data_IF_772266335003
#
_entry.id   IF_772266335003
#
_cell.length_a   1.000
_cell.length_b   1.000
_cell.length_c   1.000
_cell.angle_alpha   90.00
_cell.angle_beta   90.00
_cell.angle_gamma   90.00
#
_symmetry.space_group_name_H-M   'P 1'
#
loop_
_entity.id
_entity.type
_entity.pdbx_description
1 polymer ?
#
# COMPACT_ATOMS: atom_id res chain seq x y z
N UNK A 1 -45.35 -36.80 -15.18
CA UNK A 1 -44.18 -36.24 -16.19
C UNK A 1 -43.86 -34.98 -16.20
N UNK A 2 -44.84 -34.00 -15.80
CA UNK A 2 -44.50 -32.43 -16.12
C UNK A 2 -43.82 -32.04 -14.76
N UNK A 3 -43.96 -32.56 -13.34
CA UNK A 3 -43.80 -31.84 -12.48
C UNK A 3 -42.05 -32.06 -12.00
N UNK A 4 -41.12 -32.91 -12.95
CA UNK A 4 -40.00 -33.20 -13.27
C UNK A 4 -39.26 -32.36 -13.93
N UNK A 5 -39.94 -31.81 -14.33
CA UNK A 5 -39.46 -30.75 -15.76
C UNK A 5 -39.44 -29.43 -15.44
N UNK A 6 -40.50 -29.18 -14.43
CA UNK A 6 -40.44 -27.70 -13.33
C UNK A 6 -39.62 -27.45 -13.01
N UNK A 7 -39.19 -29.09 -12.32
CA UNK A 7 -38.32 -28.60 -11.04
C UNK A 7 -36.23 -28.43 -11.74
N UNK A 8 -36.57 -29.32 -12.92
CA UNK A 8 -35.32 -29.23 -13.46
C UNK A 8 -35.18 -27.79 -14.48
N UNK A 9 -36.05 -26.68 -14.71
CA UNK A 9 -36.21 -26.17 -15.47
C UNK A 9 -36.27 -24.89 -14.16
N UNK A 10 -36.30 -24.57 -13.24
CA UNK A 10 -36.54 -24.16 -11.72
C UNK A 10 -35.03 -24.07 -11.08
N UNK A 11 -34.58 -25.64 -11.23
CA UNK A 11 -32.14 -25.16 -10.50
C UNK A 11 -31.70 -25.32 -11.76
N UNK A 12 -31.93 -25.24 -12.96
CA UNK A 12 -31.00 -24.72 -13.76
C UNK A 12 -31.08 -23.07 -13.90
N UNK A 13 -32.44 -22.79 -13.84
CA UNK A 13 -32.49 -20.92 -13.94
C UNK A 13 -32.27 -20.87 -12.82
N UNK A 14 -32.53 -21.13 -11.31
CA UNK A 14 -31.44 -21.01 -10.22
C UNK A 14 -29.78 -20.79 -10.54
N UNK A 15 -29.35 -22.02 -11.22
CA UNK A 15 -27.70 -22.23 -11.08
C UNK A 15 -27.31 -20.95 -12.46
N UNK A 16 -28.41 -20.89 -13.24
CA UNK A 16 -27.85 -19.59 -14.09
C UNK A 16 -27.50 -18.46 -13.62
N UNK A 17 -28.96 -17.77 -12.97
CA UNK A 17 -29.18 -16.88 -11.93
C UNK A 17 -27.90 -16.53 -10.77
N UNK A 18 -27.32 -17.58 -10.30
CA UNK A 18 -26.19 -17.63 -9.10
C UNK A 18 -24.84 -17.84 -10.09
N UNK A 19 -24.86 -18.00 -11.28
CA UNK A 19 -23.49 -17.23 -11.92
C UNK A 19 -23.52 -16.12 -12.74
N UNK A 20 -24.02 -14.89 -11.92
CA UNK A 20 -22.96 -14.06 -12.11
C UNK A 20 -21.88 -14.04 -11.99
N UNK A 21 -21.31 -14.60 -13.57
CA UNK A 21 -19.46 -14.60 -13.72
C UNK A 21 -19.54 -13.09 -13.32
N UNK A 22 -18.71 -13.29 -11.95
CA UNK A 22 -17.96 -12.12 -11.86
C UNK A 22 -17.01 -11.47 -12.71
N UNK A 23 -17.51 -11.06 -13.36
CA UNK A 23 -16.14 -10.24 -14.91
C UNK A 23 -14.85 -10.79 -14.20
N UNK A 24 -13.98 -10.96 -14.83
CA UNK A 24 -12.97 -11.35 -14.59
C UNK A 24 -12.02 -10.63 -13.62
N UNK A 25 -11.68 -10.38 -12.47
CA UNK A 25 -10.97 -9.49 -11.56
C UNK A 25 -10.23 -8.88 -12.81
N UNK A 26 -9.92 -7.69 -13.19
CA UNK A 26 -8.88 -7.42 -14.02
C UNK A 26 -7.74 -6.80 -13.50
N UNK A 27 -6.96 -8.28 -13.03
CA UNK A 27 -5.74 -8.51 -12.52
C UNK A 27 -4.11 -8.65 -13.05
N UNK A 28 -4.33 -8.24 -14.60
CA UNK A 28 -3.48 -8.28 -15.44
C UNK A 28 -2.86 -7.22 -15.92
N UNK A 29 -3.51 -6.03 -15.24
CA UNK A 29 -2.71 -4.28 -15.47
C UNK A 29 -2.02 -4.17 -14.05
N UNK A 30 -0.90 -3.28 -14.55
CA UNK A 30 0.08 -2.80 -14.12
C UNK A 30 -0.17 -1.83 -12.89
N UNK A 31 0.65 -1.86 -11.63
CA UNK A 31 0.28 -1.22 -10.77
C UNK A 31 -0.37 -0.25 -10.33
N UNK A 32 0.11 1.22 -11.63
CA UNK A 32 -0.70 2.35 -11.97
C UNK A 32 -2.22 2.53 -12.82
N UNK A 33 -2.21 1.18 -12.90
CA UNK A 33 -3.78 0.68 -13.09
C UNK A 33 -4.99 0.22 -11.97
N UNK A 34 -4.18 0.60 -10.59
CA UNK A 34 -5.49 0.60 -9.59
C UNK A 34 -5.09 1.48 -8.37
N UNK A 35 -6.13 2.04 -8.02
CA UNK A 35 -6.69 2.95 -6.96
C UNK A 35 -6.29 2.22 -5.50
N UNK A 36 -5.31 2.47 -4.94
CA UNK A 36 -5.39 1.69 -3.42
C UNK A 36 -5.35 2.72 -2.22
N UNK A 37 -6.23 2.44 -1.49
CA UNK A 37 -6.61 2.29 -0.17
C UNK A 37 -5.76 2.11 1.04
N UNK A 38 -4.83 3.38 1.48
CA UNK A 38 -3.76 2.81 2.70
C UNK A 38 -3.59 3.20 3.96
N UNK A 39 -2.96 2.78 4.90
CA UNK A 39 -3.71 3.34 5.89
C UNK A 39 -2.05 3.69 6.89
N UNK A 40 -2.33 4.71 7.42
CA UNK A 40 -0.74 5.48 8.34
C UNK A 40 -1.76 5.78 9.87
N UNK A 41 -0.07 5.63 10.29
CA UNK A 41 -0.27 5.85 11.63
C UNK A 41 -1.30 4.76 12.31
N UNK A 42 -1.64 3.75 12.01
CA UNK A 42 -2.47 2.55 12.11
C UNK A 42 -1.67 0.84 12.77
N UNK A 43 -2.06 0.59 13.56
CA UNK A 43 -1.97 -0.82 14.00
C UNK A 43 -1.82 -1.72 12.90
N UNK A 44 -0.61 -2.35 12.45
CA UNK A 44 -0.74 -3.42 10.97
C UNK A 44 -2.05 -4.34 11.09
N UNK A 45 -2.37 -5.32 12.54
CA UNK A 45 -3.49 -6.27 12.31
C UNK A 45 -4.63 -5.86 11.97
N UNK A 46 -4.85 -4.37 12.55
CA UNK A 46 -5.78 -3.55 12.09
C UNK A 46 -6.13 -3.20 10.70
N UNK A 47 -5.18 -2.72 9.96
CA UNK A 47 -5.21 -2.62 8.72
C UNK A 47 -5.63 -3.94 8.05
N UNK A 48 -4.71 -4.58 8.10
CA UNK A 48 -5.10 -5.89 7.32
C UNK A 48 -6.13 -6.52 7.96
N UNK A 49 -7.29 -6.24 8.83
CA UNK A 49 -8.54 -6.49 8.85
C UNK A 49 -9.30 -6.10 8.37
N UNK A 50 -9.13 -4.68 7.46
CA UNK A 50 -9.86 -3.75 7.10
C UNK A 50 -9.52 -4.02 5.42
N UNK A 51 -8.82 -4.98 4.98
CA UNK A 51 -8.44 -5.75 3.68
C UNK A 51 -7.26 -4.22 2.80
N UNK A 52 -7.12 -3.58 4.21
CA UNK A 52 -6.04 -2.50 3.18
C UNK A 52 -4.57 -3.40 3.06
N UNK A 53 -4.23 -2.90 1.57
CA UNK A 53 -2.96 -3.30 0.83
C UNK A 53 -1.68 -2.43 0.81
N UNK A 54 -2.00 -1.37 1.26
CA UNK A 54 -0.95 0.03 1.09
C UNK A 54 -0.77 0.15 2.63
N UNK A 55 0.13 0.10 3.21
CA UNK A 55 0.33 -0.01 4.45
C UNK A 55 1.65 1.06 4.63
N UNK A 56 1.67 2.14 5.86
CA UNK A 56 2.92 3.50 5.39
C UNK A 56 3.15 3.28 7.37
N UNK A 57 4.50 3.32 7.46
CA UNK A 57 5.35 2.94 8.63
C UNK A 57 6.41 4.33 8.90
N UNK A 58 6.03 5.13 10.06
CA UNK A 58 7.04 6.35 10.26
C UNK A 58 7.96 5.56 11.32
N UNK A 59 9.18 5.49 10.89
CA UNK A 59 9.77 4.89 11.41
C UNK A 59 11.39 6.13 12.20
N UNK A 60 11.13 5.99 13.40
CA UNK A 60 12.02 6.79 14.75
C UNK A 60 12.80 6.26 15.34
N UNK A 61 14.19 6.63 15.67
CA UNK A 61 15.41 5.91 16.28
C UNK A 61 14.87 6.12 18.35
N UNK A 62 14.66 4.98 18.26
CA UNK A 62 14.73 5.09 20.20
C UNK A 62 16.17 5.53 20.51
N UNK A 63 15.70 5.48 22.11
CA UNK A 63 17.03 6.23 23.02
C UNK A 63 17.95 4.88 22.90
N UNK A 64 18.18 3.77 22.40
CA UNK A 64 18.96 2.69 21.81
C UNK A 64 19.12 2.15 20.71
N UNK A 65 19.19 3.19 20.16
CA UNK A 65 19.29 3.41 18.41
C UNK A 65 18.50 2.28 17.31
N UNK A 66 17.34 1.36 18.16
CA UNK A 66 16.30 0.70 17.45
C UNK A 66 15.37 1.15 16.77
N UNK A 67 14.85 1.05 15.16
CA UNK A 67 13.55 1.06 14.89
C UNK A 67 12.21 1.06 15.55
N UNK A 68 11.98 1.80 15.75
CA UNK A 68 10.37 2.35 16.50
C UNK A 68 9.47 2.68 15.66
N UNK A 69 8.01 2.09 15.16
CA UNK A 69 6.97 2.49 14.30
C UNK A 69 6.06 3.09 15.19
N UNK A 70 5.78 4.64 14.62
CA UNK A 70 4.96 5.33 15.69
C UNK A 70 3.49 4.87 15.22
N UNK A 71 2.54 4.96 15.99
CA UNK A 71 1.22 5.34 15.56
C UNK A 71 0.23 6.15 16.08
N UNK A 72 0.83 7.31 16.00
CA UNK A 72 0.18 8.17 16.01
C UNK A 72 1.08 9.67 15.16
N UNK A 73 0.32 10.26 14.18
CA UNK A 73 0.83 11.97 13.68
C UNK A 73 1.77 12.20 14.92
N UNK A 74 1.56 12.39 16.35
CA UNK A 74 2.72 13.46 17.17
C UNK A 74 3.38 12.04 17.75
N UNK A 75 4.54 11.69 17.23
CA UNK A 75 5.17 10.70 18.39
C UNK A 75 5.81 11.49 19.58
N UNK A 76 5.69 10.75 20.41
CA UNK A 76 5.88 11.13 22.23
C UNK A 76 6.72 10.32 22.73
N UNK A 77 7.49 9.63 21.66
CA UNK A 77 8.40 8.36 22.40
C UNK A 77 8.02 7.19 22.93
N UNK A 78 6.47 7.12 22.94
CA UNK A 78 5.72 6.29 24.05
C UNK A 78 4.74 5.28 23.22
N UNK A 79 4.14 5.63 22.38
CA UNK A 79 2.90 5.27 21.59
C UNK A 79 3.86 4.40 20.18
N UNK A 80 4.62 3.59 20.23
CA UNK A 80 5.02 3.24 19.04
C UNK A 80 5.06 1.41 19.36
N UNK A 81 5.60 0.72 18.11
CA UNK A 81 5.69 -0.64 18.43
C UNK A 81 6.99 -0.54 17.73
N UNK A 82 7.87 -1.86 18.27
CA UNK A 82 9.07 -2.01 17.55
C UNK A 82 9.22 -2.77 16.35
N UNK A 83 10.30 -2.36 15.16
CA UNK A 83 9.96 -2.17 13.91
C UNK A 83 10.15 -4.20 13.94
N UNK A 84 10.57 -4.76 14.50
CA UNK A 84 10.73 -6.39 14.39
C UNK A 84 9.53 -6.67 14.73
N UNK A 85 8.80 -6.52 15.66
CA UNK A 85 7.13 -6.48 16.13
C UNK A 85 6.59 -7.09 15.01
N UNK A 86 6.44 -5.55 14.03
CA UNK A 86 5.77 -5.13 12.75
C UNK A 86 6.02 -6.66 12.00
N UNK A 87 7.63 -6.36 11.40
CA UNK A 87 7.74 -7.76 10.64
C UNK A 87 7.22 -8.95 10.91
N UNK A 88 7.00 -9.58 12.10
CA UNK A 88 6.28 -11.01 12.99
C UNK A 88 4.56 -10.46 12.46
N UNK A 89 4.32 -9.49 12.78
CA UNK A 89 2.79 -9.14 12.16
C UNK A 89 2.56 -9.34 10.24
N UNK A 90 3.37 -8.81 9.81
CA UNK A 90 3.53 -8.91 8.65
C UNK A 90 3.42 -10.00 7.96
N UNK A 91 4.28 -11.20 8.49
CA UNK A 91 4.78 -12.48 8.11
C UNK A 91 3.49 -13.70 8.09
N UNK A 92 2.89 -13.05 9.60
CA UNK A 92 1.75 -13.80 10.20
C UNK A 92 0.08 -13.59 9.46
N UNK A 93 0.04 -12.47 8.99
CA UNK A 93 -1.39 -11.65 8.67
C UNK A 93 -1.28 -11.10 7.47
N UNK A 94 -0.46 -10.60 6.77
CA UNK A 94 -0.34 -10.05 5.43
C UNK A 94 -0.24 -11.31 4.09
N UNK A 95 -0.31 -12.74 4.75
CA UNK A 95 0.46 -13.83 3.81
C UNK A 95 -0.05 -14.77 4.30
N UNK A 96 -0.55 -16.13 3.22
CA UNK A 96 -0.20 -15.66 1.92
C UNK A 96 -1.69 -14.18 1.22
N UNK A 97 -1.59 -14.29 0.53
CA UNK A 97 -2.48 -13.26 -0.40
C UNK A 97 -2.35 -13.66 -1.66
N UNK A 98 -3.57 -13.06 -2.73
CA UNK A 98 -3.60 -13.19 -4.21
C UNK A 98 -2.81 -11.68 -4.65
N UNK A 99 -3.10 -10.23 -3.61
CA UNK A 99 -2.77 -9.34 -4.08
C UNK A 99 -1.01 -8.84 -3.00
N UNK A 100 -0.13 -8.45 -3.51
CA UNK A 100 0.59 -7.93 -2.86
C UNK A 100 0.35 -7.00 -1.66
N UNK A 101 1.60 -7.06 -0.75
CA UNK A 101 1.54 -5.29 0.11
C UNK A 101 2.19 -4.73 0.11
N UNK A 102 1.90 -3.27 -0.49
CA UNK A 102 2.84 -2.25 -0.54
C UNK A 102 3.09 -1.62 1.02
N UNK A 103 4.77 -1.34 1.57
CA UNK A 103 5.02 -1.21 2.62
C UNK A 103 5.76 0.44 1.91
N UNK A 104 5.18 1.36 2.30
CA UNK A 104 5.78 2.94 2.77
C UNK A 104 6.22 2.92 4.00
N UNK A 105 7.51 3.12 3.56
CA UNK A 105 8.38 3.34 4.70
C UNK A 105 8.66 4.99 5.01
N UNK A 106 8.79 5.67 5.59
CA UNK A 106 9.02 7.01 6.06
C UNK A 106 10.12 7.35 6.86
N UNK A 107 11.17 6.90 6.95
CA UNK A 107 12.28 7.98 8.22
C UNK A 107 12.02 9.14 8.50
N UNK A 108 12.11 8.87 10.06
CA UNK A 108 12.60 10.35 10.79
C UNK A 108 13.81 10.26 11.62
N UNK A 109 14.36 9.82 11.10
CA UNK A 109 16.05 9.66 11.63
C UNK A 109 16.73 9.42 10.51
N UNK A 110 17.95 10.02 10.67
CA UNK A 110 19.21 9.96 9.67
C UNK A 110 20.37 9.06 10.21
N UNK A 111 19.89 8.73 11.22
CA UNK A 111 20.79 7.63 11.71
C UNK A 111 20.94 6.44 10.78
N UNK A 112 22.28 5.89 9.91
CA UNK A 112 22.18 5.01 9.30
C UNK A 112 21.86 3.56 9.66
N UNK A 113 22.67 3.63 10.98
CA UNK A 113 22.74 2.30 12.08
C UNK A 113 21.17 2.00 12.67
N UNK A 114 19.86 2.85 12.64
CA UNK A 114 19.01 2.44 12.82
C UNK A 114 17.91 1.83 11.35
N UNK A 115 18.52 2.57 10.29
CA UNK A 115 17.95 1.95 8.76
C UNK A 115 18.87 1.04 8.49
N UNK A 116 19.80 0.86 8.71
CA UNK A 116 20.22 -0.77 8.53
C UNK A 116 19.69 -2.29 9.37
N UNK A 117 19.47 -1.84 10.78
CA UNK A 117 18.76 -2.25 11.34
C UNK A 117 16.91 -2.78 10.83
N UNK A 118 16.25 -1.74 10.29
CA UNK A 118 14.87 -1.76 9.33
C UNK A 118 15.50 -2.88 8.63
N UNK A 119 16.77 -2.64 7.78
CA UNK A 119 16.75 -3.94 6.61
C UNK A 119 17.19 -5.34 6.95
N UNK A 120 17.92 -5.15 8.00
CA UNK A 120 18.08 -6.60 8.52
C UNK A 120 16.96 -7.40 9.10
N UNK A 121 16.28 -6.66 9.91
CA UNK A 121 14.73 -7.16 10.26
C UNK A 121 13.79 -7.28 9.21
N UNK A 122 14.06 -6.80 7.64
CA UNK A 122 13.11 -7.29 6.66
C UNK A 122 14.26 -8.46 6.05
N UNK A 123 14.89 -8.56 5.84
CA UNK A 123 15.74 -9.44 5.53
C UNK A 123 15.83 -10.90 6.18
N UNK A 124 15.59 -11.30 7.39
CA UNK A 124 15.94 -11.87 8.10
C UNK A 124 14.05 -12.13 8.69
N UNK A 125 13.19 -11.57 8.74
CA UNK A 125 11.90 -11.92 9.10
C UNK A 125 11.42 -12.11 7.76
N UNK A 126 10.84 -11.08 6.90
CA UNK A 126 9.47 -11.04 5.95
C UNK A 126 10.69 -11.71 4.59
N UNK A 127 11.96 -11.73 4.38
CA UNK A 127 12.86 -12.40 3.53
C UNK A 127 12.04 -12.78 1.60
N UNK A 128 11.13 -13.94 2.45
CA UNK A 128 10.62 -14.75 1.39
C UNK A 128 9.59 -14.23 0.82
N UNK A 129 8.78 -13.33 1.47
CA UNK A 129 7.67 -11.74 0.54
C UNK A 129 8.53 -11.01 -0.64
N UNK A 130 9.83 -10.55 -0.25
CA UNK A 130 10.31 -9.49 -0.70
C UNK A 130 10.46 -9.56 -2.05
N UNK A 131 10.04 -8.71 -2.89
CA UNK A 131 10.23 -8.71 -4.39
C UNK A 131 11.45 -8.33 -4.50
N UNK A 132 12.65 -9.01 -5.72
CA UNK A 132 13.49 -8.54 -5.81
C UNK A 132 13.75 -7.57 -7.38
N UNK A 133 14.48 -6.48 -6.98
CA UNK A 133 14.37 -5.61 -8.42
C UNK A 133 13.09 -4.58 -8.46
N UNK A 134 13.09 -3.77 -9.47
CA UNK A 134 12.21 -3.52 -10.01
C UNK A 134 10.57 -4.02 -10.64
N UNK A 135 9.55 -3.49 -9.28
CA UNK A 135 8.62 -3.78 -10.42
C UNK A 135 7.02 -3.51 -11.22
N UNK A 136 8.03 -2.46 -11.78
CA UNK A 136 7.71 -1.43 -13.17
C UNK A 136 7.64 -2.60 -14.44
N UNK A 137 5.91 -2.30 -14.95
CA UNK A 137 5.99 -3.28 -15.76
C UNK A 137 5.05 -4.75 -15.69
N UNK A 138 5.29 -4.87 -14.16
CA UNK A 138 4.80 -6.48 -13.66
C UNK A 138 3.41 -6.44 -13.37
N UNK A 139 2.36 -7.24 -13.76
CA UNK A 139 1.17 -6.81 -13.73
C UNK A 139 0.60 -7.20 -11.51
N UNK A 140 -0.27 -7.09 -11.59
CA UNK A 140 -1.11 -6.83 -10.33
C UNK A 140 -1.20 -8.94 -9.64
N UNK A 141 -1.31 -9.66 -10.34
CA UNK A 141 -0.84 -11.03 -10.31
C UNK A 141 -0.02 -11.78 -10.33
N UNK A 142 0.92 -11.05 -11.32
CA UNK A 142 2.22 -11.54 -10.82
C UNK A 142 3.01 -11.21 -9.64
N UNK A 143 2.88 -10.05 -9.11
CA UNK A 143 3.38 -9.81 -7.54
C UNK A 143 2.13 -10.31 -6.44
N UNK A 144 1.43 -11.35 -6.91
CA UNK A 144 1.10 -11.65 -5.69
C UNK A 144 2.19 -12.37 -4.52
N UNK A 145 1.20 -12.41 -3.46
CA UNK A 145 1.87 -13.22 -1.50
C UNK A 145 3.34 -12.40 -1.76
N UNK A 146 3.79 -11.42 -2.43
CA UNK A 146 4.98 -10.55 -2.17
C UNK A 146 4.60 -8.76 -1.59
N UNK A 147 5.99 -8.46 -0.96
CA UNK A 147 5.54 -7.14 0.02
C UNK A 147 7.06 -6.37 -1.47
N UNK A 148 6.03 -5.07 -1.66
CA UNK A 148 6.92 -4.29 -2.09
C UNK A 148 7.20 -3.50 -1.14
N UNK A 149 8.50 -2.98 -1.42
CA UNK A 149 9.21 -1.87 -0.65
C UNK A 149 9.59 -0.71 -1.13
N UNK A 150 8.59 0.23 -0.52
CA UNK A 150 8.91 1.63 -0.90
C UNK A 150 9.59 3.28 0.10
N UNK A 151 9.75 4.07 -0.70
CA UNK A 151 10.63 4.96 0.41
C UNK A 151 11.22 5.77 -0.22
N UNK A 152 11.71 6.94 0.70
CA UNK A 152 12.36 8.39 -0.16
C UNK A 152 13.59 8.47 -0.25
N UNK A 153 14.81 9.48 0.02
CA UNK A 153 16.09 9.77 -0.08
C UNK A 153 16.47 9.85 1.10
N UNK A 154 15.76 9.66 2.27
CA UNK A 154 16.28 9.17 3.53
C UNK A 154 16.93 7.91 3.85
N UNK A 155 16.53 7.10 3.17
CA UNK A 155 17.22 5.74 2.98
C UNK A 155 18.83 5.69 2.14
N UNK A 156 18.73 6.80 1.63
CA UNK A 156 20.02 6.94 0.64
C UNK A 156 21.32 6.41 1.52
N UNK A 157 22.69 5.81 1.20
CA UNK A 157 23.47 4.94 1.87
C UNK A 157 23.47 4.33 2.95
N UNK A 158 22.04 3.74 3.03
CA UNK A 158 22.30 2.31 3.85
C UNK A 158 21.92 1.10 3.33
N UNK A 159 21.97 0.26 4.19
CA UNK A 159 21.30 -1.39 3.83
C UNK A 159 20.04 -1.48 3.07
N UNK A 160 19.07 -0.59 2.95
CA UNK A 160 17.77 -0.21 2.77
C UNK A 160 17.68 0.06 1.13
N UNK A 161 18.29 1.03 1.06
CA UNK A 161 18.51 1.60 -0.38
C UNK A 161 18.13 0.48 -1.32
N UNK A 162 19.33 -0.49 -1.15
CA UNK A 162 19.17 -1.33 -2.17
C UNK A 162 17.93 -2.24 -2.28
N UNK A 163 17.25 -2.32 -1.23
CA UNK A 163 16.22 -3.40 -1.36
C UNK A 163 14.77 -2.30 -1.44
N UNK A 164 14.54 -1.26 -2.19
CA UNK A 164 13.22 -0.74 -2.26
C UNK A 164 13.19 -1.23 -3.75
N UNK A 165 12.00 -0.86 -3.88
CA UNK A 165 11.18 -1.48 -5.29
C UNK A 165 11.14 -0.43 -6.26
N UNK A 166 10.64 0.68 -5.25
CA UNK A 166 9.91 2.43 -6.14
C UNK A 166 10.29 3.16 -4.58
N UNK A 167 11.10 4.38 -5.37
CA UNK A 167 11.48 5.60 -4.68
C UNK A 167 10.49 6.80 -5.41
N UNK A 168 10.00 7.64 -4.06
CA UNK A 168 9.27 8.73 -4.29
C UNK A 168 10.77 9.96 -4.98
N UNK A 169 11.38 9.36 -5.07
CA UNK A 169 12.56 10.69 -6.07
C UNK A 169 12.86 10.25 -7.26
N UNK A 170 12.29 8.83 -7.58
CA UNK A 170 12.90 8.39 -9.07
C UNK A 170 11.24 8.84 -9.65
N UNK A 171 11.66 9.05 -11.15
CA UNK A 171 10.90 9.36 -11.86
C UNK A 171 9.77 8.53 -12.11
N UNK A 172 9.27 7.21 -11.33
CA UNK A 172 8.03 6.44 -11.39
C UNK A 172 7.45 6.23 -10.55
N UNK A 173 7.53 7.32 -8.99
CA UNK A 173 6.58 7.39 -8.31
C UNK A 173 6.97 8.85 -7.61
N UNK A 174 5.76 9.43 -7.86
CA UNK A 174 5.71 10.89 -6.70
C UNK A 174 5.15 10.85 -5.75
N UNK A 175 5.13 11.27 -4.14
CA UNK A 175 4.68 11.42 -3.37
C UNK A 175 4.41 12.99 -2.92
N UNK A 176 2.84 13.04 -2.84
CA UNK A 176 2.26 14.39 -2.45
C UNK A 176 1.66 14.43 -1.53
N UNK A 177 1.49 15.77 -0.83
CA UNK A 177 0.74 16.01 0.56
C UNK A 177 -0.90 15.99 -0.14
N UNK A 178 -1.77 15.40 0.92
CA UNK A 178 -3.01 15.88 0.89
C UNK A 178 -3.50 16.91 0.29
N UNK A 179 -2.90 17.71 0.67
CA UNK A 179 -3.06 19.33 -0.11
C UNK A 179 -2.82 19.87 -1.53
N UNK A 180 -1.25 18.80 -1.95
CA UNK A 180 -1.00 19.17 -3.42
C UNK A 180 -1.74 18.33 -4.25
N UNK A 181 -2.36 17.30 -3.53
CA UNK A 181 -3.08 16.62 -4.48
C UNK A 181 -4.35 17.24 -4.90
N UNK A 182 -4.87 17.91 -3.75
CA UNK A 182 -6.22 18.22 -3.76
C UNK A 182 -6.41 19.52 -4.81
N UNK A 183 -5.10 20.20 -4.41
CA UNK A 183 -4.60 21.57 -4.81
C UNK A 183 -3.66 21.69 -6.02
N UNK A 184 -3.67 20.39 -7.17
CA UNK A 184 -2.33 20.88 -7.83
C UNK A 184 -1.74 22.08 -8.58
N UNK A 185 -0.83 22.74 -8.40
CA UNK A 185 -0.37 23.88 -9.19
C UNK A 185 -0.43 23.52 -10.65
N UNK A 186 0.01 22.23 -11.24
CA UNK A 186 0.28 21.91 -12.60
C UNK A 186 -0.68 20.56 -13.16
N UNK A 187 -1.96 21.17 -12.74
CA UNK A 187 -3.24 20.09 -12.81
C UNK A 187 -3.03 19.02 -14.23
N UNK A 188 -2.16 19.59 -15.34
CA UNK A 188 -2.42 18.94 -16.82
C UNK A 188 -1.02 17.92 -16.38
N UNK A 189 0.21 18.19 -15.87
CA UNK A 189 1.08 17.52 -15.72
C UNK A 189 1.08 16.53 -14.30
N UNK A 190 0.40 16.61 -13.43
CA UNK A 190 -0.33 15.47 -12.99
C UNK A 190 -0.83 14.57 -13.52
N UNK A 191 -2.08 14.89 -14.09
CA UNK A 191 -2.54 13.86 -15.22
C UNK A 191 -1.85 13.17 -15.98
N UNK A 192 -0.88 13.67 -16.47
CA UNK A 192 -0.04 13.08 -17.75
C UNK A 192 0.71 12.34 -16.81
N UNK A 193 1.56 12.53 -15.78
CA UNK A 193 2.17 11.75 -14.90
C UNK A 193 1.45 10.30 -14.57
N UNK A 194 0.16 10.68 -13.51
CA UNK A 194 -0.69 9.46 -13.48
C UNK A 194 -1.32 8.19 -14.54
N UNK A 195 -0.63 8.78 -16.00
CA UNK A 195 -1.00 7.73 -16.82
C UNK A 195 -0.01 6.69 -16.87
N UNK A 196 0.76 6.89 -16.45
CA UNK A 196 2.20 5.90 -16.89
C UNK A 196 3.38 5.61 -15.13
N UNK A 197 2.89 6.50 -14.38
CA UNK A 197 3.13 6.50 -12.92
C UNK A 197 2.95 5.91 -11.93
N UNK A 198 2.62 5.87 -10.96
CA UNK A 198 2.42 5.78 -9.28
C UNK A 198 2.18 7.36 -8.89
N UNK A 199 1.27 7.98 -8.29
CA UNK A 199 1.50 8.87 -7.45
C UNK A 199 0.72 8.45 -5.39
N UNK A 200 1.69 8.81 -4.93
CA UNK A 200 1.19 8.21 -3.62
C UNK A 200 0.35 9.52 -3.01
N UNK A 201 -0.27 9.95 -2.48
CA UNK A 201 -0.96 10.83 -1.70
C UNK A 201 -0.34 10.73 -0.13
N UNK A 202 -0.06 11.26 0.86
CA UNK A 202 -0.34 10.80 2.03
C UNK A 202 -0.32 12.45 2.57
N UNK A 203 -1.40 12.05 4.09
CA UNK A 203 -1.72 13.18 4.85
C UNK A 203 -0.47 14.03 5.12
N UNK A 204 -1.17 15.56 5.95
CA UNK A 204 0.00 16.56 6.40
C UNK A 204 0.22 16.45 7.64
N UNK A 205 1.49 16.37 8.19
CA UNK A 205 1.64 15.73 9.31
C UNK A 205 1.21 17.05 10.31
N UNK A 206 0.81 18.54 9.75
CA UNK A 206 -0.09 19.37 10.48
C UNK A 206 -1.45 19.27 11.10
N UNK A 207 -2.18 18.53 9.98
CA UNK A 207 -3.71 18.26 10.26
C UNK A 207 -3.69 16.98 11.12
N UNK A 208 -4.31 17.61 12.12
CA UNK A 208 -5.18 16.74 13.58
C UNK A 208 -6.25 16.03 12.78
N UNK A 209 -7.06 16.54 12.05
CA UNK A 209 -8.37 15.96 11.37
C UNK A 209 -7.99 16.18 9.86
N UNK A 210 -8.43 14.90 9.23
CA UNK A 210 -8.45 14.29 8.46
C UNK A 210 -10.01 14.68 7.49
N UNK A 211 -10.34 15.74 6.37
CA UNK A 211 -11.42 16.13 5.75
C UNK A 211 -11.03 14.85 4.63
N UNK A 212 -12.21 13.36 4.55
CA UNK A 212 -12.06 13.13 3.66
C UNK A 212 -12.95 13.48 2.33
N UNK A 213 -11.78 13.85 1.41
CA UNK A 213 -12.44 14.52 0.40
C UNK A 213 -12.22 13.18 -1.39
N UNK A 214 -13.79 13.74 -1.93
CA UNK A 214 -13.81 12.35 -2.93
C UNK A 214 -12.99 12.84 -3.99
N UNK A 215 -12.56 14.40 -4.29
CA UNK A 215 -11.34 14.41 -5.14
C UNK A 215 -10.21 14.43 -5.63
N UNK A 216 -9.30 13.71 -4.75
CA UNK A 216 -7.93 13.33 -4.21
C UNK A 216 -7.76 12.31 -6.23
N UNK A 217 -8.99 11.80 -6.22
CA UNK A 217 -9.20 10.45 -7.72
C UNK A 217 -9.13 11.37 -8.74
N UNK A 218 -9.60 12.57 -8.48
CA UNK A 218 -9.81 13.70 -9.67
C UNK A 218 -9.14 13.97 -10.56
N UNK A 219 -7.73 13.74 -10.81
CA UNK A 219 -6.25 13.67 -11.25
C UNK A 219 -5.70 12.46 -11.27
N UNK A 220 -6.15 11.41 -10.84
CA UNK A 220 -5.67 10.20 -11.20
C UNK A 220 -4.56 9.49 -9.97
N UNK A 221 -4.68 10.74 -8.95
CA UNK A 221 -3.57 10.05 -7.75
C UNK A 221 -4.31 8.68 -7.79
N UNK A 222 -2.99 7.42 -7.08
CA UNK A 222 -3.57 6.33 -7.34
C UNK A 222 -3.60 5.51 -5.93
N UNK A 223 -2.81 5.73 -5.21
CA UNK A 223 -2.19 5.42 -3.93
C UNK A 223 -2.43 6.25 -3.00
N UNK A 224 -3.74 5.97 -2.20
CA UNK A 224 -3.99 6.89 -1.12
C UNK A 224 -4.09 6.55 0.36
N UNK A 225 -3.10 7.16 1.41
CA UNK A 225 -3.22 6.95 2.56
C UNK A 225 -4.26 7.77 3.80
N UNK A 226 -4.44 8.84 3.22
CA UNK A 226 -5.88 9.39 3.92
C UNK A 226 -7.05 8.52 4.14
N UNK A 227 -7.47 8.86 5.09
CA UNK A 227 -8.88 7.99 5.59
C UNK A 227 -9.60 7.92 4.57
N UNK A 228 -10.25 6.78 4.76
CA UNK A 228 -11.23 6.40 3.18
C UNK A 228 -11.88 4.91 3.55
N UNK A 229 -13.08 4.84 2.82
CA UNK A 229 -13.64 3.50 2.78
C UNK A 229 -13.15 2.84 1.31
N UNK A 230 -12.00 2.14 1.71
CA UNK A 230 -11.69 0.84 0.75
C UNK A 230 -10.96 -0.12 0.95
N UNK A 231 -10.66 -1.04 0.20
CA UNK A 231 -9.86 -2.35 0.26
C UNK A 231 -9.83 -2.97 -0.48
N UNK A 232 -8.32 -3.27 -0.78
CA UNK A 232 -7.47 -3.69 -1.95
C UNK A 232 -7.13 -2.94 -3.09
N UNK A 233 -6.95 -3.60 -3.94
CA UNK A 233 -6.40 -2.81 -5.23
C UNK A 233 -8.07 -2.72 -6.31
N UNK A 234 -8.33 -1.44 -6.48
CA UNK A 234 -9.45 -0.91 -7.43
C UNK A 234 -9.08 -0.71 -8.88
N UNK A 235 -9.59 -1.48 -9.70
CA UNK A 235 -9.02 -1.20 -11.10
C UNK A 235 -9.68 0.13 -11.67
N UNK A 236 -9.08 1.03 -12.23
CA UNK A 236 -9.29 2.78 -12.49
C UNK A 236 -10.36 2.80 -13.76
N UNK A 237 -10.34 1.57 -14.49
CA UNK A 237 -11.75 1.96 -15.64
C UNK A 237 -10.97 1.71 -16.55
#
# INVERSE_FOLDING_TARGET
MEVLVLGALMTAGYILYTTEEAMPEQRSETLENYYVQGSTFEDISTALSKGIRLIELHIYSDGQDQPVVALSPRYDGMTARSFESCCVTLVNEAFPSRDPLILSIVPHTDKSFTLNRVAYHLNTTVRKHLVKGSVEGKTLESLGNQLILVSGSEVRGTDLEPMLNLSWNDSHLRRLTYQQAAHPRDESELRTFTEKNIVIVAPDQAFSTFKTLDDVHSYGCQWNLCPGSGSGFIPRG
#
